data_IF_848689411937
#
_entry.id   IF_848689411937
#
_cell.length_a   1.000
_cell.length_b   1.000
_cell.length_c   1.000
_cell.angle_alpha   90.00
_cell.angle_beta   90.00
_cell.angle_gamma   90.00
#
_symmetry.space_group_name_H-M   'P 1'
#
loop_
_entity.id
_entity.type
_entity.pdbx_description
1 polymer ?
#
# COMPACT_ATOMS: atom_id res chain seq x y z
N UNK A 1 -8.38 -11.24 -9.73
CA UNK A 1 -9.11 -10.43 -10.10
C UNK A 1 -9.26 -9.75 -11.43
N UNK A 2 -10.37 -8.96 -11.66
CA UNK A 2 -10.86 -8.35 -13.28
C UNK A 2 -10.79 -6.49 -12.72
N UNK A 3 -10.78 -6.10 -13.77
CA UNK A 3 -11.04 -4.76 -13.66
C UNK A 3 -12.07 -4.17 -14.86
N UNK A 4 -12.39 -3.27 -14.96
CA UNK A 4 -13.39 -2.43 -15.88
C UNK A 4 -12.92 -0.98 -16.05
N UNK A 5 -13.02 -0.45 -17.61
CA UNK A 5 -13.06 1.04 -17.42
C UNK A 5 -13.90 1.47 -18.68
N UNK A 6 -14.60 2.68 -18.77
CA UNK A 6 -15.27 3.55 -19.73
C UNK A 6 -14.92 2.79 -21.06
N UNK A 7 -16.05 2.50 -22.34
CA UNK A 7 -15.55 2.33 -23.61
C UNK A 7 -15.25 1.15 -23.88
N UNK A 8 -14.98 0.14 -22.59
CA UNK A 8 -14.98 -1.34 -22.76
C UNK A 8 -16.65 -2.38 -22.83
N UNK A 9 -16.10 -3.21 -23.63
CA UNK A 9 -17.63 -4.23 -23.83
C UNK A 9 -17.48 -5.07 -22.92
N UNK A 10 -17.16 -4.84 -21.82
CA UNK A 10 -16.93 -6.28 -20.48
C UNK A 10 -15.71 -5.77 -19.85
N UNK A 11 -15.52 -6.57 -19.02
CA UNK A 11 -14.47 -6.57 -17.78
C UNK A 11 -12.97 -6.81 -18.38
N UNK A 12 -11.88 -6.65 -18.43
CA UNK A 12 -11.22 -7.24 -18.78
C UNK A 12 -10.93 -9.15 -18.09
N UNK A 13 -9.83 -9.39 -19.04
CA UNK A 13 -10.24 -11.05 -18.20
C UNK A 13 -9.34 -11.68 -17.02
N UNK A 14 -10.00 -12.31 -16.06
CA UNK A 14 -9.61 -11.96 -14.69
C UNK A 14 -7.80 -12.77 -15.18
N UNK A 15 -7.31 -11.97 -14.17
CA UNK A 15 -5.64 -12.40 -13.80
C UNK A 15 -5.49 -12.76 -12.57
N UNK A 16 -4.80 -13.96 -12.36
CA UNK A 16 -4.74 -14.61 -11.15
C UNK A 16 -3.14 -13.81 -9.96
N UNK A 17 -3.71 -13.84 -9.13
CA UNK A 17 -2.69 -13.83 -8.28
C UNK A 17 -0.81 -14.78 -8.68
N UNK A 18 -1.06 -15.40 -9.10
CA UNK A 18 0.29 -16.46 -9.54
C UNK A 18 0.66 -15.91 -10.54
N UNK A 19 0.07 -15.16 -11.45
CA UNK A 19 0.57 -14.75 -12.87
C UNK A 19 1.39 -13.37 -12.83
N UNK A 20 2.18 -13.09 -13.54
CA UNK A 20 2.94 -11.94 -13.69
C UNK A 20 2.11 -10.83 -14.82
N UNK A 21 1.02 -10.74 -14.38
CA UNK A 21 0.32 -10.11 -15.46
C UNK A 21 -0.93 -8.89 -14.73
N UNK A 22 -1.35 -8.17 -15.75
CA UNK A 22 -2.67 -7.64 -14.66
C UNK A 22 -3.63 -7.14 -15.91
N UNK A 23 -5.02 -6.97 -15.37
CA UNK A 23 -5.96 -6.34 -15.55
C UNK A 23 -6.36 -4.78 -15.83
N UNK A 24 -5.74 -4.63 -17.38
CA UNK A 24 -6.12 -3.03 -17.39
C UNK A 24 -5.08 -2.89 -18.78
N UNK A 25 -5.16 -1.04 -19.17
CA UNK A 25 -4.33 -0.99 -20.10
C UNK A 25 -3.50 -0.07 -19.94
N UNK A 26 -2.62 0.18 -20.17
CA UNK A 26 -1.67 1.68 -19.68
C UNK A 26 -2.44 3.11 -20.20
N UNK A 27 -2.18 4.03 -19.39
CA UNK A 27 -2.79 5.28 -19.87
C UNK A 27 -4.43 5.15 -19.48
N UNK A 28 -5.25 3.69 -19.58
CA UNK A 28 -6.29 3.87 -18.95
C UNK A 28 -6.80 3.63 -17.52
N UNK A 29 -6.99 4.34 -16.90
CA UNK A 29 -7.41 4.52 -15.50
C UNK A 29 -8.53 3.39 -15.40
N UNK A 30 -8.75 2.75 -13.99
CA UNK A 30 -9.48 1.77 -13.55
C UNK A 30 -11.08 2.37 -13.16
N UNK A 31 -12.19 1.85 -13.50
CA UNK A 31 -13.20 2.74 -13.03
C UNK A 31 -14.37 1.50 -12.02
N UNK A 32 -14.09 0.25 -11.96
CA UNK A 32 -14.26 -1.26 -11.84
C UNK A 32 -13.62 -1.63 -11.72
N UNK A 33 -13.67 -2.63 -10.11
CA UNK A 33 -12.27 -4.21 -9.56
C UNK A 33 -13.15 -4.77 -9.19
N UNK A 34 -13.48 -5.78 -9.28
CA UNK A 34 -13.99 -7.37 -9.26
C UNK A 34 -12.82 -8.25 -8.49
N UNK A 35 -12.95 -8.76 -7.40
CA UNK A 35 -11.96 -9.66 -6.73
C UNK A 35 -12.94 -10.99 -6.42
N UNK A 36 -12.10 -12.35 -6.73
CA UNK A 36 -12.49 -13.37 -6.35
C UNK A 36 -11.81 -14.48 -5.88
N UNK A 37 -11.94 -15.54 -4.97
CA UNK A 37 -10.76 -16.12 -4.32
C UNK A 37 -11.66 -17.50 -5.19
N UNK A 38 -10.21 -18.26 -5.01
CA UNK A 38 -10.35 -19.34 -6.38
C UNK A 38 -9.00 -20.22 -5.59
N UNK A 39 -9.63 -21.84 -5.55
CA UNK A 39 -8.47 -22.77 -5.08
C UNK A 39 -7.71 -22.38 -6.48
N UNK A 40 -6.36 -23.15 -6.04
CA UNK A 40 -4.90 -23.58 -6.52
C UNK A 40 -5.33 -24.65 -7.86
N UNK A 41 -6.70 -25.45 -8.25
CA UNK A 41 -7.26 -25.93 -9.28
C UNK A 41 -7.81 -25.43 -10.18
N UNK A 42 -8.37 -24.32 -9.74
CA UNK A 42 -8.80 -23.10 -10.65
C UNK A 42 -10.45 -23.04 -10.52
N UNK A 43 -10.98 -24.05 -9.38
CA UNK A 43 -12.07 -23.68 -8.89
C UNK A 43 -12.38 -22.58 -7.94
N UNK A 44 -13.87 -22.16 -8.15
CA UNK A 44 -13.95 -20.74 -7.43
C UNK A 44 -14.56 -21.32 -5.84
N UNK A 45 -13.97 -20.35 -4.87
CA UNK A 45 -14.09 -20.72 -3.89
C UNK A 45 -15.41 -20.02 -3.43
N UNK A 46 -16.20 -20.89 -3.27
CA UNK A 46 -17.24 -20.77 -2.57
C UNK A 46 -17.54 -20.32 -1.26
N UNK A 47 -17.04 -20.71 -0.24
CA UNK A 47 -16.64 -21.22 1.29
C UNK A 47 -15.32 -20.92 1.58
N UNK A 48 -14.94 -20.63 2.93
CA UNK A 48 -13.83 -20.51 4.13
C UNK A 48 -12.90 -19.42 3.79
N UNK A 49 -12.90 -18.45 2.71
CA UNK A 49 -12.28 -17.20 2.67
C UNK A 49 -13.06 -16.10 2.22
N UNK A 50 -13.12 -14.94 2.83
CA UNK A 50 -14.25 -13.77 2.56
C UNK A 50 -13.32 -12.56 2.26
N UNK A 51 -13.41 -12.84 0.76
CA UNK A 51 -12.69 -11.09 0.40
C UNK A 51 -13.29 -9.82 0.65
N UNK A 52 -12.92 -9.21 1.58
CA UNK A 52 -13.94 -7.60 1.45
C UNK A 52 -12.91 -6.65 0.64
N UNK A 53 -13.56 -6.06 -0.12
CA UNK A 53 -12.71 -4.85 -0.67
C UNK A 53 -13.54 -3.70 -1.18
N UNK A 54 -13.01 -2.30 -1.13
CA UNK A 54 -13.65 -1.25 -1.02
C UNK A 54 -13.00 -0.57 -2.12
N UNK A 55 -13.45 0.67 -2.93
CA UNK A 55 -12.51 1.85 -3.71
C UNK A 55 -12.59 3.06 -3.57
N UNK A 56 -11.57 3.69 -3.62
CA UNK A 56 -10.98 5.07 -3.32
C UNK A 56 -12.18 6.22 -4.09
N UNK A 57 -12.77 6.56 -4.13
CA UNK A 57 -13.81 7.48 -5.62
C UNK A 57 -14.07 8.83 -5.05
N UNK A 58 -13.28 9.92 -5.73
CA UNK A 58 -14.15 11.29 -5.62
C UNK A 58 -13.68 11.85 -4.18
N UNK A 59 -12.85 10.98 -3.20
CA UNK A 59 -12.00 11.94 -2.40
C UNK A 59 -13.16 11.11 -1.14
N UNK A 60 -13.70 10.13 -1.45
CA UNK A 60 -14.47 8.84 -0.05
C UNK A 60 -13.97 7.48 -0.12
N UNK A 61 -14.04 6.81 0.40
CA UNK A 61 -14.37 5.58 0.51
C UNK A 61 -16.04 4.98 0.24
N UNK A 62 -15.98 4.01 -1.34
CA UNK A 62 -17.08 3.58 -1.23
C UNK A 62 -17.64 2.47 -0.32
N UNK A 63 -18.92 1.68 0.14
CA UNK A 63 -19.06 0.81 0.65
C UNK A 63 -18.12 -0.27 0.73
N UNK A 64 -17.98 -1.14 1.52
CA UNK A 64 -17.44 -2.64 1.47
C UNK A 64 -18.33 -3.28 0.46
N UNK A 65 -17.60 -4.27 -0.60
CA UNK A 65 -18.25 -5.42 -1.46
C UNK A 65 -17.36 -6.53 -1.45
N UNK A 66 -18.15 -7.69 -1.83
CA UNK A 66 -17.46 -9.32 -1.61
C UNK A 66 -18.03 -9.86 -2.57
N UNK A 67 -17.65 -10.83 -3.21
CA UNK A 67 -17.92 -12.07 -3.77
C UNK A 67 -18.68 -12.83 -2.65
N UNK A 68 -18.52 -12.87 -1.46
CA UNK A 68 -19.13 -13.62 -0.39
C UNK A 68 -20.45 -13.61 -0.09
N UNK A 69 -20.92 -14.80 0.68
CA UNK A 69 -22.70 -14.52 0.84
C UNK A 69 -22.56 -13.41 1.73
N UNK A 70 -23.33 -12.45 1.85
CA UNK A 70 -24.08 -11.33 2.22
C UNK A 70 -23.88 -11.21 3.88
N UNK A 71 -24.53 -12.67 4.73
CA UNK A 71 -24.22 -13.02 5.84
C UNK A 71 -22.66 -13.15 6.60
N UNK A 72 -21.88 -13.43 5.74
CA UNK A 72 -20.46 -13.28 5.88
C UNK A 72 -19.70 -11.69 5.81
N UNK A 73 -20.57 -11.28 4.85
CA UNK A 73 -19.74 -9.71 4.74
C UNK A 73 -20.02 -9.21 6.44
N UNK A 74 -20.85 -9.27 6.53
CA UNK A 74 -22.11 -9.20 8.34
C UNK A 74 -21.45 -8.97 9.12
N UNK A 75 -20.66 -10.58 9.17
CA UNK A 75 -19.54 -11.60 10.19
C UNK A 75 -18.42 -10.84 10.28
N UNK A 76 -18.28 -10.28 9.34
CA UNK A 76 -16.64 -9.76 9.24
C UNK A 76 -16.67 -8.72 9.82
N UNK A 77 -17.68 -7.79 9.19
CA UNK A 77 -17.97 -6.03 9.33
C UNK A 77 -17.41 -5.90 10.94
N UNK A 78 -18.85 -6.96 11.56
CA UNK A 78 -19.03 -7.14 13.07
C UNK A 78 -17.77 -7.06 14.07
N UNK A 79 -17.14 -8.31 13.37
CA UNK A 79 -16.01 -8.84 14.11
C UNK A 79 -14.57 -8.32 14.35
N UNK A 80 -14.50 -7.39 13.30
CA UNK A 80 -12.96 -6.93 13.09
C UNK A 80 -13.30 -5.23 12.63
N UNK A 81 -14.67 -4.74 13.17
CA UNK A 81 -15.24 -3.50 13.21
C UNK A 81 -14.68 -2.38 12.07
N UNK A 82 -14.78 -3.34 10.96
CA UNK A 82 -14.56 -2.56 9.34
C UNK A 82 -15.44 -1.20 9.80
N UNK A 83 -14.79 -0.13 9.28
CA UNK A 83 -15.94 1.08 9.42
C UNK A 83 -16.56 1.28 8.27
N UNK A 84 -17.49 2.17 8.02
CA UNK A 84 -18.30 2.56 6.59
C UNK A 84 -19.27 1.12 6.42
N UNK A 85 -20.25 1.23 5.60
CA UNK A 85 -21.27 0.22 5.24
C UNK A 85 -21.01 -0.62 4.27
N UNK A 86 -21.94 -1.76 3.96
CA UNK A 86 -21.84 -2.72 3.13
C UNK A 86 -22.86 -2.25 2.25
N UNK A 87 -22.18 -2.62 0.94
CA UNK A 87 -23.10 -2.99 -0.04
C UNK A 87 -22.87 -4.41 -0.57
N UNK A 88 -23.97 -5.06 0.06
CA UNK A 88 -24.25 -6.82 -0.25
C UNK A 88 -25.01 -7.39 -1.97
N UNK A 89 -25.13 -5.96 -2.22
CA UNK A 89 -26.15 -6.64 -3.63
C UNK A 89 -25.08 -6.13 -4.99
N UNK A 90 -23.92 -5.44 -4.69
CA UNK A 90 -22.62 -4.92 -5.78
C UNK A 90 -21.49 -6.57 -5.36
N UNK A 91 -20.82 -6.84 -6.65
CA UNK A 91 -19.82 -7.62 -6.35
C UNK A 91 -18.43 -7.18 -7.14
N UNK A 92 -18.58 -5.40 -6.72
CA UNK A 92 -17.43 -4.92 -8.21
C UNK A 92 -17.53 -3.19 -6.75
N UNK A 93 -16.45 -3.07 -6.74
CA UNK A 93 -16.25 -1.79 -6.02
C UNK A 93 -15.82 -0.76 -7.15
N UNK A 94 -16.07 0.42 -7.12
CA UNK A 94 -16.42 1.38 -8.29
C UNK A 94 -17.70 2.31 -8.36
N UNK A 95 -17.03 3.21 -9.56
CA UNK A 95 -18.38 3.79 -10.21
C UNK A 95 -17.78 3.87 -11.52
N UNK A 96 -18.97 3.90 -12.44
CA UNK A 96 -19.24 4.23 -13.98
C UNK A 96 -18.66 5.53 -13.88
N UNK A 97 -17.79 5.65 -14.92
CA UNK A 97 -17.19 6.91 -15.59
C UNK A 97 -16.35 7.78 -14.49
N UNK A 98 -15.93 7.55 -13.16
CA UNK A 98 -14.84 7.89 -12.27
C UNK A 98 -14.36 7.32 -11.80
N UNK A 99 -12.65 7.63 -11.55
CA UNK A 99 -11.57 6.34 -11.47
C UNK A 99 -11.21 6.01 -9.68
N UNK A 100 -10.63 5.31 -9.84
CA UNK A 100 -10.42 4.57 -8.81
C UNK A 100 -9.29 5.20 -8.26
N UNK A 101 -8.79 5.89 -7.22
CA UNK A 101 -8.09 6.39 -6.92
C UNK A 101 -7.20 5.87 -5.25
N UNK A 102 -8.02 4.73 -5.24
CA UNK A 102 -7.12 3.41 -4.05
C UNK A 102 -8.10 2.27 -3.66
N UNK A 103 -7.44 1.31 -3.58
CA UNK A 103 -8.04 0.33 -2.95
C UNK A 103 -7.56 0.00 -1.70
N UNK A 104 -8.07 -0.69 -0.78
CA UNK A 104 -8.51 -1.41 0.18
C UNK A 104 -9.37 -2.97 0.03
N UNK A 105 -8.61 -3.77 0.55
CA UNK A 105 -8.58 -4.99 0.42
C UNK A 105 -8.27 -6.21 1.71
N UNK A 106 -9.20 -6.40 2.38
CA UNK A 106 -9.21 -8.39 3.50
C UNK A 106 -9.32 -8.78 2.75
N UNK A 107 -8.30 -9.80 3.57
CA UNK A 107 -9.10 -11.70 3.31
C UNK A 107 -9.30 -12.08 4.68
N UNK A 108 -10.36 -13.03 4.95
CA UNK A 108 -10.35 -13.66 6.01
C UNK A 108 -10.57 -14.51 5.83
N UNK A 109 -10.26 -15.79 7.04
CA UNK A 109 -10.93 -16.94 6.64
C UNK A 109 -11.90 -17.33 7.44
N UNK A 110 -12.23 -18.69 7.37
CA UNK A 110 -14.08 -19.20 7.90
C UNK A 110 -13.92 -19.08 9.03
N UNK A 111 -12.41 -19.79 9.72
CA UNK A 111 -12.23 -20.48 11.29
C UNK A 111 -12.04 -18.83 11.72
N UNK A 112 -11.47 -17.97 11.02
CA UNK A 112 -11.08 -16.41 11.58
C UNK A 112 -12.29 -16.03 12.37
N UNK A 113 -13.72 -15.76 11.33
CA UNK A 113 -14.59 -15.32 11.71
C UNK A 113 -15.67 -15.78 12.65
N UNK A 114 -15.41 -17.30 12.65
CA UNK A 114 -15.72 -18.05 14.01
C UNK A 114 -15.27 -17.63 15.52
N UNK A 115 -14.24 -18.38 15.33
CA UNK A 115 -13.48 -17.94 16.38
C UNK A 115 -13.03 -16.89 16.79
N UNK A 116 -13.51 -16.70 18.12
CA UNK A 116 -13.47 -15.21 18.62
C UNK A 116 -12.09 -14.83 18.56
N UNK A 117 -11.15 -13.88 17.89
CA UNK A 117 -9.78 -13.88 18.52
C UNK A 117 -9.37 -13.37 19.66
N UNK A 118 -8.98 -14.27 20.43
CA UNK A 118 -7.98 -14.04 21.13
C UNK A 118 -7.79 -12.14 20.95
N UNK A 119 -8.31 -11.35 21.50
CA UNK A 119 -7.83 -9.86 21.35
C UNK A 119 -6.46 -10.05 21.33
N UNK A 120 -5.84 -9.42 20.58
CA UNK A 120 -3.90 -9.08 20.29
C UNK A 120 -3.92 -8.71 21.24
N UNK A 121 -3.27 -9.24 22.15
CA UNK A 121 -2.92 -9.13 23.42
C UNK A 121 -1.33 -8.44 23.18
N UNK A 122 -1.61 -7.46 21.99
CA UNK A 122 -0.49 -6.79 22.03
C UNK A 122 -0.70 -5.10 20.80
N UNK A 123 -1.00 -4.58 21.49
CA UNK A 123 -1.55 -2.65 21.30
C UNK A 123 -1.01 -2.85 19.38
N UNK A 124 -1.98 -3.44 18.41
CA UNK A 124 -1.95 -2.78 17.19
C UNK A 124 -1.72 -1.36 17.59
N UNK A 125 -0.75 -0.11 17.45
CA UNK A 125 -0.26 1.29 16.76
C UNK A 125 -0.25 1.34 15.40
N UNK A 126 -1.05 2.21 15.24
CA UNK A 126 -1.00 2.91 14.21
C UNK A 126 -0.19 4.39 14.14
N UNK A 127 1.14 4.09 13.50
CA UNK A 127 1.51 5.96 13.05
C UNK A 127 0.93 6.47 12.04
N UNK A 128 0.28 7.56 12.66
CA UNK A 128 -0.33 8.60 11.86
C UNK A 128 0.50 8.87 10.97
N UNK A 129 1.11 8.76 9.90
CA UNK A 129 1.85 9.97 9.07
C UNK A 129 1.08 10.64 7.89
N UNK A 130 1.12 12.06 7.76
CA UNK A 130 0.42 12.35 6.47
C UNK A 130 0.85 11.81 5.23
N UNK A 131 0.00 10.79 4.72
CA UNK A 131 0.35 10.60 3.15
C UNK A 131 0.07 11.50 2.06
N UNK A 132 0.98 11.16 1.62
CA UNK A 132 2.00 11.83 0.40
C UNK A 132 1.62 10.94 -0.97
N UNK A 133 0.99 11.32 -2.20
CA UNK A 133 0.77 10.34 -2.86
C UNK A 133 2.35 10.95 -3.78
N UNK A 134 2.46 9.53 -4.33
CA UNK A 134 4.33 9.54 -5.35
C UNK A 134 3.77 10.08 -6.89
N UNK A 135 2.20 9.54 -7.00
CA UNK A 135 1.88 9.22 -8.55
C UNK A 135 1.58 10.61 -9.16
N UNK A 136 2.13 10.59 -10.75
CA UNK A 136 1.97 11.96 -11.84
C UNK A 136 3.38 12.74 -10.92
N UNK A 137 3.71 13.02 -9.67
CA UNK A 137 4.80 13.91 -9.31
C UNK A 137 6.41 13.21 -9.60
N UNK A 138 6.02 12.34 -9.07
CA UNK A 138 7.35 11.38 -8.31
C UNK A 138 7.22 9.62 -8.47
N UNK A 139 7.00 9.55 -9.86
CA UNK A 139 7.01 8.18 -10.33
C UNK A 139 8.07 6.75 -10.14
N UNK A 140 9.00 7.20 -9.40
CA UNK A 140 10.17 6.68 -8.88
C UNK A 140 10.84 7.22 -8.05
N UNK A 141 10.25 7.96 -7.41
CA UNK A 141 10.47 8.68 -5.72
C UNK A 141 9.95 7.83 -4.37
N UNK A 142 9.36 6.55 -4.72
CA UNK A 142 8.86 6.27 -3.61
C UNK A 142 9.90 6.23 -2.03
N UNK A 143 11.58 6.45 -2.37
CA UNK A 143 12.08 6.43 -1.27
C UNK A 143 12.07 7.82 -0.50
N UNK A 144 11.86 8.86 -1.46
CA UNK A 144 11.87 10.50 -0.99
C UNK A 144 10.41 10.34 -0.35
N UNK A 145 9.73 10.21 -1.23
CA UNK A 145 7.98 10.16 -0.68
C UNK A 145 8.01 10.18 0.32
N UNK A 146 7.91 8.60 0.70
CA UNK A 146 7.92 7.63 2.25
C UNK A 146 9.02 8.44 3.05
N UNK A 147 9.93 9.27 2.63
CA UNK A 147 11.14 9.39 3.74
C UNK A 147 10.27 10.44 4.26
N UNK A 148 9.87 11.88 3.58
CA UNK A 148 9.15 12.63 3.74
C UNK A 148 7.83 12.22 4.55
N UNK A 149 7.27 11.82 4.21
CA UNK A 149 6.47 11.53 4.98
C UNK A 149 6.31 10.73 6.93
N UNK A 150 7.54 10.09 6.85
CA UNK A 150 8.06 10.10 7.83
C UNK A 150 8.66 11.04 8.70
N UNK A 151 9.03 12.02 8.41
CA UNK A 151 9.93 13.28 8.81
C UNK A 151 8.58 14.39 9.08
N UNK A 152 7.77 14.28 8.28
CA UNK A 152 6.15 15.25 8.44
C UNK A 152 5.89 14.53 9.99
N UNK A 153 5.83 13.04 10.05
CA UNK A 153 4.89 12.58 10.82
C UNK A 153 5.94 13.05 12.71
N UNK A 154 7.21 13.45 12.41
CA UNK A 154 7.92 13.71 13.36
C UNK A 154 7.93 15.13 13.79
N UNK A 155 7.16 16.14 12.86
CA UNK A 155 6.94 17.54 13.05
C UNK A 155 8.01 18.54 12.19
N UNK A 156 9.12 17.29 11.43
CA UNK A 156 10.24 18.26 10.72
C UNK A 156 9.20 18.41 9.34
N UNK A 157 8.32 19.75 9.16
CA UNK A 157 7.70 19.65 7.68
C UNK A 157 8.46 20.27 6.63
N UNK A 158 8.85 19.70 5.71
CA UNK A 158 9.56 19.80 4.33
C UNK A 158 9.26 19.15 3.23
N UNK A 159 9.34 19.72 2.41
CA UNK A 159 8.05 18.87 1.19
C UNK A 159 9.21 18.09 0.44
N UNK A 160 8.44 17.35 -0.36
CA UNK A 160 9.24 16.32 -1.26
C UNK A 160 10.50 16.30 -2.26
N UNK A 161 10.21 17.81 -3.01
CA UNK A 161 10.83 18.83 -3.51
C UNK A 161 12.08 18.94 -2.85
N UNK A 162 11.97 19.77 -1.85
CA UNK A 162 12.65 20.10 -1.36
C UNK A 162 14.04 19.06 -0.18
N UNK A 163 13.49 18.30 -0.01
CA UNK A 163 14.29 16.59 0.03
C UNK A 163 14.89 16.01 -0.99
N UNK A 164 14.25 16.06 -1.79
CA UNK A 164 15.23 15.73 -3.38
C UNK A 164 16.44 16.41 -3.94
N UNK A 165 15.94 17.93 -3.50
CA UNK A 165 17.20 18.86 -4.46
C UNK A 165 17.95 19.60 -3.07
N UNK A 166 17.66 19.08 -2.03
CA UNK A 166 18.66 19.77 -1.04
C UNK A 166 19.34 18.64 -0.17
N UNK A 167 18.71 17.63 -0.12
CA UNK A 167 19.20 16.43 0.56
C UNK A 167 19.37 14.93 0.40
N UNK A 168 18.79 14.71 -1.16
CA UNK A 168 19.22 13.28 -1.77
C UNK A 168 20.38 13.23 -2.57
N UNK A 169 21.22 12.51 -2.41
CA UNK A 169 22.37 12.41 -3.19
C UNK A 169 21.92 11.78 -4.48
N UNK A 170 22.07 12.18 -5.81
CA UNK A 170 21.86 11.70 -7.19
C UNK A 170 23.02 11.93 -7.64
N UNK A 171 22.94 10.79 -8.49
CA UNK A 171 23.87 10.39 -9.79
C UNK A 171 23.31 9.98 -11.00
N UNK A 172 24.01 10.07 -12.41
CA UNK A 172 23.35 9.60 -13.79
C UNK A 172 24.24 7.91 -13.57
N UNK A 173 23.89 7.62 -14.93
CA UNK A 173 24.35 5.58 -14.62
C UNK A 173 25.70 6.11 -15.83
N UNK A 174 26.69 4.88 -14.93
CA UNK A 174 26.67 4.08 -13.97
C UNK A 174 26.13 4.59 -12.41
N UNK A 175 26.14 3.87 -11.68
CA UNK A 175 25.55 3.98 -10.26
C UNK A 175 26.09 3.04 -8.88
N UNK A 176 25.97 3.64 -7.77
CA UNK A 176 25.99 2.54 -6.99
C UNK A 176 24.56 3.15 -5.81
N UNK A 177 23.62 2.59 -5.69
CA UNK A 177 22.69 2.74 -5.34
C UNK A 177 22.53 2.71 -3.74
N UNK A 178 23.68 1.79 -3.06
CA UNK A 178 24.41 1.83 -1.37
C UNK A 178 24.51 4.33 -1.76
N UNK A 179 25.03 4.46 -3.27
CA UNK A 179 25.89 6.15 -2.30
C UNK A 179 24.78 6.75 -3.19
N UNK A 180 23.88 6.62 -3.99
CA UNK A 180 23.39 7.63 -4.65
C UNK A 180 22.28 7.35 -5.03
N UNK A 181 21.00 7.98 -5.37
CA UNK A 181 19.86 7.52 -6.12
C UNK A 181 20.31 8.04 -7.50
N UNK A 182 19.93 6.67 -8.35
CA UNK A 182 20.45 6.94 -9.84
C UNK A 182 19.20 7.52 -10.72
N UNK A 183 19.44 8.74 -11.28
CA UNK A 183 18.82 9.56 -12.16
C UNK A 183 17.70 10.46 -11.38
N UNK A 184 16.37 10.66 -11.74
CA UNK A 184 16.11 11.49 -11.23
C UNK A 184 14.48 11.03 -10.44
N UNK A 185 14.11 11.54 -9.15
CA UNK A 185 12.75 10.78 -8.76
C UNK A 185 11.60 11.11 -9.41
N UNK A 186 11.58 12.08 -9.87
CA UNK A 186 10.92 12.80 -10.78
C UNK A 186 10.35 12.64 -12.13
N UNK A 187 11.32 11.59 -12.64
CA UNK A 187 11.46 10.91 -14.08
C UNK A 187 10.74 9.62 -14.25
N UNK A 188 10.06 9.11 -15.06
CA UNK A 188 10.16 7.43 -15.18
C UNK A 188 10.93 7.04 -15.49
N UNK A 189 12.29 7.30 -15.73
CA UNK A 189 13.66 6.68 -16.05
C UNK A 189 14.47 6.85 -14.80
N UNK A 190 14.27 7.01 -13.31
CA UNK A 190 14.67 6.98 -12.42
C UNK A 190 14.81 5.55 -11.89
N UNK A 191 15.92 4.79 -11.05
CA UNK A 191 16.36 3.46 -10.44
C UNK A 191 16.09 3.41 -9.27
N UNK A 192 16.19 4.12 -8.28
CA UNK A 192 16.31 4.54 -6.88
C UNK A 192 17.24 4.43 -6.28
N UNK A 193 17.59 4.05 -5.12
CA UNK A 193 18.12 3.40 -3.77
C UNK A 193 17.86 3.25 -2.32
N UNK A 194 19.31 2.51 -2.10
CA UNK A 194 19.04 1.83 -1.10
C UNK A 194 18.95 2.55 0.26
N UNK A 195 18.80 1.96 1.34
CA UNK A 195 18.83 2.55 2.94
C UNK A 195 19.85 3.53 2.75
N UNK A 196 20.80 3.31 2.74
CA UNK A 196 22.35 4.16 2.99
C UNK A 196 22.38 5.30 2.52
N UNK A 197 21.59 6.05 1.39
CA UNK A 197 21.39 6.99 0.54
C UNK A 197 20.58 7.50 0.98
N UNK A 198 19.74 7.60 1.69
CA UNK A 198 18.39 7.81 2.24
C UNK A 198 18.73 8.29 3.69
N UNK A 199 19.80 6.92 4.52
CA UNK A 199 20.14 6.99 5.87
C UNK A 199 20.99 9.01 6.11
N UNK A 200 21.98 8.93 4.41
CA UNK A 200 22.97 9.87 4.73
C UNK A 200 22.07 11.29 4.53
N UNK A 201 21.06 11.07 4.04
CA UNK A 201 20.09 12.28 3.42
C UNK A 201 19.26 12.89 4.69
N UNK A 202 18.74 11.36 5.83
CA UNK A 202 17.86 12.02 6.78
C UNK A 202 18.98 12.71 7.90
N UNK A 203 20.20 12.43 7.74
CA UNK A 203 21.33 12.71 9.15
C UNK A 203 21.31 14.23 8.38
N UNK A 204 21.63 14.73 7.18
CA UNK A 204 21.14 15.98 7.01
C UNK A 204 20.34 16.95 7.25
N UNK A 205 18.85 15.87 6.96
CA UNK A 205 17.58 16.97 7.44
C UNK A 205 17.97 16.98 9.12
N UNK A 206 17.84 15.86 9.81
CA UNK A 206 18.08 15.83 11.11
C UNK A 206 19.47 16.66 12.06
N UNK A 207 19.89 16.74 11.69
CA UNK A 207 21.43 17.73 11.69
C UNK A 207 20.86 18.98 12.72
N UNK A 208 20.92 19.01 14.12
CA UNK A 208 20.67 19.77 14.98
C UNK A 208 19.07 19.48 15.18
N UNK A 209 18.49 18.61 14.92
CA UNK A 209 17.44 18.28 15.41
C UNK A 209 17.30 16.97 16.46
N UNK A 210 16.52 17.16 17.45
CA UNK A 210 16.22 16.03 18.69
C UNK A 210 15.85 14.26 18.44
N UNK A 211 16.25 14.60 16.80
CA UNK A 211 15.69 13.01 15.79
C UNK A 211 17.02 12.53 15.47
N UNK A 212 16.69 11.21 15.90
CA UNK A 212 18.34 10.81 14.79
C UNK A 212 17.62 9.25 14.27
N UNK A 213 18.13 9.27 12.61
CA UNK A 213 18.03 8.36 11.74
C UNK A 213 18.61 7.07 12.44
N UNK A 214 17.93 5.68 12.29
CA UNK A 214 18.88 4.13 12.46
C UNK A 214 18.53 3.85 11.36
N UNK A 215 19.58 2.67 10.97
CA UNK A 215 19.82 1.90 9.62
C UNK A 215 19.91 0.56 9.95
N UNK A 216 18.87 -0.22 10.00
CA UNK A 216 18.61 -1.64 10.07
C UNK A 216 18.71 -2.64 9.69
N UNK A 217 19.13 -4.09 9.92
CA UNK A 217 19.61 -5.07 8.77
C UNK A 217 18.93 -6.64 9.74
N UNK A 218 18.66 -7.52 8.52
CA UNK A 218 18.24 -8.81 9.56
C UNK A 218 17.15 -8.72 10.94
N UNK A 219 16.53 -7.31 11.04
CA UNK A 219 15.65 -7.30 12.04
C UNK A 219 14.28 -7.82 12.04
N UNK A 220 13.88 -8.78 12.63
CA UNK A 220 12.17 -9.67 12.82
C UNK A 220 11.69 -8.54 12.92
N UNK A 221 10.01 -8.73 11.95
CA UNK A 221 9.01 -7.69 11.85
C UNK A 221 8.95 -7.37 13.76
N UNK A 222 8.40 -8.41 14.19
CA UNK A 222 8.62 -8.65 15.63
C UNK A 222 8.89 -7.56 17.00
N UNK A 223 10.36 -7.62 15.88
CA UNK A 223 10.87 -6.43 16.90
C UNK A 223 11.22 -5.41 16.44
N UNK A 224 10.59 -4.95 15.03
CA UNK A 224 10.48 -3.89 14.60
C UNK A 224 9.28 -2.89 15.06
N UNK A 225 8.03 -3.70 15.26
CA UNK A 225 6.85 -3.46 16.10
C UNK A 225 7.58 -2.99 17.28
N UNK A 226 7.59 -4.08 18.07
CA UNK A 226 7.85 -3.66 19.67
C UNK A 226 8.56 -2.84 20.15
N UNK A 227 10.14 -2.58 19.42
CA UNK A 227 10.98 -1.46 19.32
C UNK A 227 10.43 -0.14 18.93
N UNK A 228 9.83 -0.09 17.59
CA UNK A 228 9.78 1.15 17.14
C UNK A 228 8.22 1.51 16.44
N UNK A 229 7.77 0.97 16.35
CA UNK A 229 6.00 1.12 16.01
C UNK A 229 5.37 1.35 16.94
N UNK A 230 5.81 0.36 18.45
CA UNK A 230 4.64 0.33 19.23
C UNK A 230 5.17 1.85 20.12
N UNK A 231 6.63 2.79 19.94
CA UNK A 231 6.41 3.18 20.26
C UNK A 231 6.40 4.54 19.75
N UNK A 232 5.60 4.59 18.53
CA UNK A 232 5.41 5.94 17.88
C UNK A 232 6.34 6.21 17.03
N UNK A 233 7.37 4.99 16.46
CA UNK A 233 8.35 6.01 15.78
C UNK A 233 8.09 5.10 14.55
N UNK A 234 8.32 6.08 13.08
CA UNK A 234 7.74 4.91 11.99
C UNK A 234 9.00 4.92 11.01
N UNK A 235 9.00 3.93 10.91
CA UNK A 235 10.06 3.02 9.96
C UNK A 235 9.43 3.07 8.64
N UNK A 236 10.89 3.25 8.19
CA UNK A 236 10.85 2.86 6.40
C UNK A 236 11.12 1.60 6.03
N UNK A 237 10.60 0.78 5.16
CA UNK A 237 10.92 -0.44 4.64
C UNK A 237 11.25 -0.76 3.50
N UNK A 238 12.23 -0.95 2.79
CA UNK A 238 12.74 -2.17 1.47
C UNK A 238 12.16 -3.18 1.54
N UNK A 239 11.37 -3.83 0.63
CA UNK A 239 10.73 -5.09 0.27
C UNK A 239 11.33 -5.25 -1.58
N UNK A 240 11.48 -6.59 -1.61
CA UNK A 240 11.18 -6.81 -3.12
C UNK A 240 9.96 -7.29 -3.28
N UNK A 241 9.64 -6.88 -4.61
CA UNK A 241 8.54 -6.73 -5.36
C UNK A 241 7.65 -8.14 -5.19
N UNK A 242 6.10 -8.10 -4.75
CA UNK A 242 5.82 -9.69 -4.32
C UNK A 242 5.74 -10.73 -3.08
N UNK A 243 7.32 -9.06 -2.39
CA UNK A 243 7.17 -10.08 -1.44
C UNK A 243 8.29 -11.51 -1.15
N UNK A 244 8.83 -11.74 -2.20
CA UNK A 244 9.67 -12.65 -2.89
C UNK A 244 10.77 -13.04 -2.01
N UNK A 245 11.37 -14.12 -1.52
CA UNK A 245 12.98 -14.04 -0.52
C UNK A 245 13.38 -14.74 -1.82
#
# INVERSE_FOLDING_TARGET
YRTWNKGMNGYYPYVKSTENDYAGSSGKPIQQLQIQAYRNDGTKLVSGIVVMYRAFVENKWLPWVSNADPKWMRSVQSKYNLDGTLDTGCSYAGIDGKNINGVEIHIYEENEIYTKPSTPTGNSKIIQAPFISQLGKYPTGCESVTTVMALNHAGINISVDTFIDNYLNRSGTPFDPNISFGGNPRSTSGYGCYAPVIKKALDKVLSGQKYTAKQLYGVSLKNLCSNYIDKGIPVILWATMYMNT
#
